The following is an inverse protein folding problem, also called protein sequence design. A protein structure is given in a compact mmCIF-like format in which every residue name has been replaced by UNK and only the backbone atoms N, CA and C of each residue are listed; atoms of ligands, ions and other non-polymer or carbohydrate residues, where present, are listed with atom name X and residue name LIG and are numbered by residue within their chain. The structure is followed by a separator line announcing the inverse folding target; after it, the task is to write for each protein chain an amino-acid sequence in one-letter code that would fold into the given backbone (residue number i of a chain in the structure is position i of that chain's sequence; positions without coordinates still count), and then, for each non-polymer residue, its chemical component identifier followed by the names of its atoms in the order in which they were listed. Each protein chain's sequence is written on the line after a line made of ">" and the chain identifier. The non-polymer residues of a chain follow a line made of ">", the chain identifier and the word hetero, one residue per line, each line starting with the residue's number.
data_IF_061133285576
#
_entry.id   IF_061133285576
#
_cell.length_a   1.000
_cell.length_b   1.000
_cell.length_c   1.000
_cell.angle_alpha   90.00
_cell.angle_beta   90.00
_cell.angle_gamma   90.00
#
_symmetry.space_group_name_H-M   'P 1'
#
loop_
_entity.id
_entity.type
_entity.pdbx_description
1 polymer ?
#
# COMPACT_ATOMS: atom_id res chain seq x y z
N UNK A 1 -14.86 9.08 12.60
CA UNK A 1 -14.95 8.18 11.88
C UNK A 1 -14.87 6.63 11.40
N UNK A 2 -15.66 5.87 11.01
CA UNK A 2 -15.43 4.46 10.80
C UNK A 2 -14.43 4.14 9.38
N UNK A 3 -13.89 3.90 9.51
CA UNK A 3 -13.38 3.24 8.06
C UNK A 3 -12.94 1.31 7.82
N UNK A 4 -13.84 1.00 6.75
CA UNK A 4 -13.80 -0.56 6.13
C UNK A 4 -13.41 -0.40 5.10
N UNK A 5 -12.77 -1.64 4.66
CA UNK A 5 -12.18 -1.98 3.64
C UNK A 5 -12.12 -3.56 2.74
N UNK A 6 -12.14 -3.65 1.77
CA UNK A 6 -11.97 -4.79 1.03
C UNK A 6 -11.78 -5.20 -0.03
N UNK A 7 -10.51 -5.93 -0.85
CA UNK A 7 -9.90 -5.64 -2.08
C UNK A 7 -11.10 -5.61 -3.17
N UNK A 8 -11.91 -6.79 -3.27
CA UNK A 8 -12.85 -6.76 -4.38
C UNK A 8 -14.34 -6.91 -3.91
N UNK A 9 -15.69 -6.72 -4.97
CA UNK A 9 -16.03 -7.00 -5.07
C UNK A 9 -17.01 -7.90 -4.56
N UNK A 10 -16.30 -9.24 -4.60
CA UNK A 10 -16.89 -10.26 -4.16
C UNK A 10 -16.57 -10.44 -2.48
N UNK A 11 -16.08 -9.64 -1.73
CA UNK A 11 -16.14 -9.56 -0.67
C UNK A 11 -17.14 -8.94 0.09
N UNK A 12 -18.11 -8.39 -0.44
CA UNK A 12 -19.27 -7.86 0.36
C UNK A 12 -19.76 -7.89 1.70
N UNK A 13 -19.64 -8.94 1.46
CA UNK A 13 -20.21 -9.96 3.28
C UNK A 13 -19.12 -9.72 4.01
N UNK A 14 -18.01 -9.57 3.83
CA UNK A 14 -16.59 -9.48 4.81
C UNK A 14 -16.83 -7.45 5.19
N UNK A 15 -17.09 -6.89 3.80
CA UNK A 15 -17.16 -5.68 4.86
C UNK A 15 -18.37 -5.43 5.27
N UNK A 16 -19.54 -5.89 5.04
CA UNK A 16 -21.08 -5.52 5.90
C UNK A 16 -20.35 -6.49 7.54
N UNK A 17 -19.58 -7.48 7.83
CA UNK A 17 -19.22 -8.26 8.74
C UNK A 17 -18.22 -6.86 9.47
N UNK A 18 -17.23 -6.57 8.77
CA UNK A 18 -16.51 -5.35 9.54
C UNK A 18 -16.93 -3.98 10.06
N UNK A 19 -18.12 -3.22 9.18
CA UNK A 19 -19.22 -2.05 9.47
C UNK A 19 -20.07 -2.77 10.55
N UNK A 20 -20.88 -3.72 11.08
CA UNK A 20 -21.24 -4.17 11.70
C UNK A 20 -20.50 -4.86 12.99
N UNK A 21 -19.46 -4.99 13.14
CA UNK A 21 -18.10 -5.24 14.37
C UNK A 21 -18.03 -3.78 14.90
N UNK A 22 -17.45 -2.66 13.59
CA UNK A 22 -17.12 -1.22 13.98
C UNK A 22 -18.35 -0.49 14.70
N UNK A 23 -19.77 -0.74 14.24
CA UNK A 23 -21.04 -0.43 14.84
C UNK A 23 -21.19 -0.80 16.32
N UNK A 24 -21.08 -1.88 16.54
CA UNK A 24 -21.19 -2.53 17.71
C UNK A 24 -20.04 -2.16 19.09
N UNK A 25 -19.09 -2.15 18.28
CA UNK A 25 -17.27 -1.62 19.33
C UNK A 25 -17.71 -0.14 20.17
N UNK A 26 -18.31 0.80 18.62
CA UNK A 26 -18.54 1.92 19.00
C UNK A 26 -19.53 2.52 20.14
N UNK A 27 -20.84 1.90 19.47
CA UNK A 27 -22.09 2.01 20.22
C UNK A 27 -21.47 1.19 21.85
N UNK A 28 -21.03 -0.16 21.94
CA UNK A 28 -20.34 -0.30 23.21
C UNK A 28 -19.34 0.48 24.25
N UNK A 29 -18.54 1.71 23.66
CA UNK A 29 -17.76 2.30 24.04
C UNK A 29 -18.51 3.70 24.12
N UNK A 30 -19.65 4.10 23.66
CA UNK A 30 -20.39 5.29 23.99
C UNK A 30 -19.76 6.61 22.63
N UNK A 31 -18.78 5.91 21.89
CA UNK A 31 -18.59 6.74 20.43
C UNK A 31 -19.46 7.17 19.29
N UNK A 32 -19.74 8.42 19.23
CA UNK A 32 -20.25 9.21 18.39
C UNK A 32 -19.75 9.31 16.83
N UNK A 33 -20.47 8.18 16.45
CA UNK A 33 -19.58 7.91 14.72
C UNK A 33 -20.33 8.80 13.55
N UNK A 34 -19.84 9.54 12.97
CA UNK A 34 -20.46 10.61 11.80
C UNK A 34 -20.55 10.03 10.92
N UNK A 35 -19.39 9.39 10.54
CA UNK A 35 -19.85 8.41 9.03
C UNK A 35 -19.16 7.07 9.30
N UNK A 36 -19.61 6.08 8.41
CA UNK A 36 -19.05 5.06 8.22
C UNK A 36 -17.96 4.74 6.78
N UNK A 37 -17.67 4.97 6.36
CA UNK A 37 -16.73 5.15 5.03
C UNK A 37 -16.26 3.47 4.55
N UNK A 38 -16.93 2.82 3.57
CA UNK A 38 -16.62 1.60 2.54
C UNK A 38 -16.20 1.94 1.84
N UNK A 39 -14.97 1.49 1.80
CA UNK A 39 -14.00 1.11 0.58
C UNK A 39 -14.02 -0.12 -0.30
N UNK A 40 -13.16 0.31 -1.63
CA UNK A 40 -13.22 -1.43 -2.39
C UNK A 40 -12.09 -1.33 -3.02
N UNK A 41 -10.91 -1.68 -2.90
CA UNK A 41 -10.05 -1.93 -3.36
C UNK A 41 -8.75 -2.50 -2.77
N UNK A 42 -7.64 -2.64 -3.74
CA UNK A 42 -6.56 -3.45 -2.62
C UNK A 42 -5.73 -1.88 -1.72
N UNK A 43 -5.56 -2.93 -0.43
CA UNK A 43 -4.62 -1.94 0.19
C UNK A 43 -2.96 -1.60 -0.28
N UNK A 44 -2.85 -1.78 -1.33
CA UNK A 44 -1.59 -1.53 -1.96
C UNK A 44 -2.08 -0.33 -2.69
N UNK A 45 -3.22 0.12 -3.14
CA UNK A 45 -3.61 0.88 -3.67
C UNK A 45 -4.33 2.53 -3.29
N UNK A 46 -3.50 3.35 -3.38
CA UNK A 46 -2.80 4.37 -2.69
C UNK A 46 -3.98 5.52 -3.73
N UNK A 47 -4.40 5.49 -4.72
CA UNK A 47 -5.34 6.15 -5.62
C UNK A 47 -6.56 5.90 -5.04
N UNK A 48 -7.60 5.24 -4.04
CA UNK A 48 -8.84 4.78 -3.70
C UNK A 48 -9.33 6.51 -3.47
N UNK A 49 -10.18 6.86 -4.05
CA UNK A 49 -11.12 7.94 -4.05
C UNK A 49 -11.48 8.25 -2.28
N UNK A 50 -12.12 7.58 -1.97
CA UNK A 50 -12.63 7.45 -0.26
C UNK A 50 -11.68 7.86 0.83
N UNK A 51 -10.54 6.68 0.49
CA UNK A 51 -9.41 7.16 1.18
C UNK A 51 -8.65 8.10 0.82
N UNK A 52 -8.71 8.77 0.04
CA UNK A 52 -7.66 10.11 -0.28
C UNK A 52 -8.76 10.91 0.25
N UNK A 53 -10.05 11.52 -0.34
CA UNK A 53 -10.70 11.90 0.57
C UNK A 53 -11.01 11.92 1.82
N UNK A 54 -11.10 10.93 3.18
CA UNK A 54 -10.49 10.79 4.29
C UNK A 54 -9.39 11.65 4.74
N UNK A 55 -8.30 11.29 4.31
CA UNK A 55 -6.95 11.61 4.57
C UNK A 55 -6.89 13.48 3.90
N UNK A 56 -7.68 13.94 3.16
CA UNK A 56 -7.63 15.27 2.87
C UNK A 56 -8.60 16.01 3.92
N UNK A 57 -9.99 15.38 4.20
CA UNK A 57 -10.55 15.69 5.88
C UNK A 57 -10.14 15.85 6.98
N UNK A 58 -8.69 14.86 7.08
CA UNK A 58 -8.20 14.41 7.91
C UNK A 58 -7.10 16.01 8.44
N UNK A 59 -6.51 16.57 7.08
CA UNK A 59 -5.43 17.19 6.80
C UNK A 59 -6.28 18.45 7.49
N UNK A 60 -8.08 18.45 6.97
CA UNK A 60 -8.60 19.76 7.41
C UNK A 60 -9.19 19.90 8.22
N UNK A 61 -8.18 19.37 9.87
CA UNK A 61 -8.74 19.16 11.32
C UNK A 61 -10.62 18.83 11.09
N UNK A 62 -11.33 18.22 10.22
CA UNK A 62 -12.45 17.69 10.26
C UNK A 62 -12.94 16.45 10.64
N UNK A 63 -12.01 15.75 11.12
CA UNK A 63 -11.60 14.76 11.64
C UNK A 63 -10.93 14.03 12.81
N UNK A 64 -11.37 13.69 13.93
CA UNK A 64 -10.54 12.90 15.31
C UNK A 64 -10.19 12.05 15.62
N UNK A 65 -10.89 11.36 14.92
CA UNK A 65 -10.41 9.59 14.92
C UNK A 65 -10.92 8.62 13.57
N UNK A 66 -10.12 8.11 13.40
CA UNK A 66 -10.45 7.02 12.58
C UNK A 66 -10.25 5.27 13.40
N UNK A 67 -11.14 4.96 12.51
CA UNK A 67 -11.65 3.64 13.65
C UNK A 67 -11.45 2.40 12.72
N UNK A 68 -10.81 1.44 12.77
CA UNK A 68 -10.29 0.64 11.86
C UNK A 68 -10.68 -1.38 12.23
N UNK A 69 -10.95 -2.07 11.90
CA UNK A 69 -10.53 -3.12 12.26
C UNK A 69 -9.46 -3.57 12.50
N UNK A 70 -8.38 -3.87 11.43
CA UNK A 70 -6.80 -4.25 11.55
C UNK A 70 -6.15 -2.45 10.62
N UNK A 71 -5.14 -2.91 10.99
CA UNK A 71 -4.13 -1.78 10.30
C UNK A 71 -4.09 -1.75 8.71
N UNK A 72 -4.15 -2.92 8.10
CA UNK A 72 -4.06 -3.36 6.89
C UNK A 72 -5.76 -3.23 5.93
N UNK A 73 -6.45 -2.83 7.15
CA UNK A 73 -7.80 -1.98 6.03
C UNK A 73 -7.65 -0.86 6.45
N UNK A 74 -6.89 0.31 6.79
CA UNK A 74 -6.67 1.52 6.61
C UNK A 74 -5.67 1.56 5.28
N UNK A 75 -4.54 1.07 5.59
CA UNK A 75 -3.41 0.76 4.34
C UNK A 75 -2.13 -0.59 4.45
N UNK A 76 -1.99 -0.77 3.42
CA UNK A 76 -1.21 -2.64 3.46
C UNK A 76 0.25 -1.94 3.96
N UNK A 77 0.95 -1.34 3.37
CA UNK A 77 2.56 -0.93 3.86
C UNK A 77 2.35 1.03 4.16
N UNK A 78 3.04 1.20 5.29
CA UNK A 78 3.27 2.50 5.55
C UNK A 78 2.35 2.80 6.83
N UNK A 79 1.42 1.94 7.41
CA UNK A 79 0.69 2.42 8.34
C UNK A 79 1.17 3.30 9.38
N UNK A 80 2.54 2.85 10.05
CA UNK A 80 3.15 3.74 10.97
C UNK A 80 3.67 5.69 10.60
N UNK A 81 3.99 4.92 9.33
CA UNK A 81 3.98 6.78 8.69
C UNK A 81 3.10 7.01 8.68
N UNK A 82 1.62 6.59 8.27
CA UNK A 82 0.90 7.73 8.10
C UNK A 82 0.19 7.98 9.25
N UNK A 83 0.30 7.02 10.81
CA UNK A 83 -0.61 7.09 11.73
C UNK A 83 0.40 8.58 12.61
N UNK A 84 1.88 8.57 12.28
CA UNK A 84 2.59 9.74 12.52
C UNK A 84 2.28 10.85 11.82
N UNK A 85 2.14 10.84 10.17
CA UNK A 85 1.61 11.79 9.65
C UNK A 85 0.42 12.44 10.16
N UNK A 86 -0.45 11.49 10.54
CA UNK A 86 -2.20 12.14 11.05
C UNK A 86 -2.27 12.44 12.34
N UNK A 87 -0.95 12.41 13.52
CA UNK A 87 -1.18 12.63 14.59
C UNK A 87 -0.58 14.57 14.49
N UNK A 88 -0.10 14.86 13.44
CA UNK A 88 0.26 16.17 13.55
C UNK A 88 -1.19 17.09 12.91
N UNK A 89 -1.75 16.45 12.46
CA UNK A 89 -3.54 16.79 12.47
C UNK A 89 -4.19 16.79 13.43
N UNK A 90 -3.63 15.70 14.43
CA UNK A 90 -4.32 15.93 15.61
C UNK A 90 -5.39 14.61 15.36
N UNK A 91 -5.46 14.09 14.41
CA UNK A 91 -6.02 12.25 13.96
C UNK A 91 -5.59 11.17 14.59
N UNK A 92 -6.73 10.62 15.22
CA UNK A 92 -5.70 8.98 16.02
C UNK A 92 -6.65 8.44 14.73
N UNK A 93 -5.69 7.41 14.95
CA UNK A 93 -5.97 5.96 14.38
C UNK A 93 -6.34 4.67 15.39
N UNK A 94 -7.43 4.46 15.45
CA UNK A 94 -7.70 3.43 16.36
C UNK A 94 -8.24 2.00 15.95
N UNK A 95 -7.33 0.72 16.20
CA UNK A 95 -7.36 -0.44 15.85
C UNK A 95 -7.92 -1.20 16.53
N UNK A 96 -8.83 -1.78 15.94
CA UNK A 96 -9.38 -2.40 17.19
C UNK A 96 -8.73 -4.23 17.25
N UNK A 97 -8.35 -4.66 16.30
CA UNK A 97 -7.88 -6.04 16.39
C UNK A 97 -8.80 -6.97 16.47
N UNK A 98 -9.77 -7.30 15.65
CA UNK A 98 -10.56 -8.52 15.08
C UNK A 98 -9.85 -9.37 14.62
N UNK A 99 -9.66 -10.80 14.88
CA UNK A 99 -8.32 -11.76 13.90
C UNK A 99 -9.21 -12.75 13.46
N UNK A 100 -10.87 -12.56 13.60
CA UNK A 100 -12.14 -13.07 12.58
C UNK A 100 -12.24 -12.63 11.10
N UNK A 101 -11.58 -11.13 11.37
CA UNK A 101 -11.67 -10.04 10.45
C UNK A 101 -10.30 -9.87 9.61
N UNK A 102 -9.30 -10.63 9.77
CA UNK A 102 -7.86 -10.73 9.10
C UNK A 102 -8.02 -10.64 7.50
N UNK A 103 -6.97 -9.98 7.17
CA UNK A 103 -6.82 -9.86 5.73
C UNK A 103 -5.43 -10.72 5.20
N UNK A 104 -5.67 -12.10 5.79
CA UNK A 104 -4.60 -12.82 5.35
C UNK A 104 -4.56 -13.48 3.83
N UNK A 105 -5.88 -13.43 3.53
CA UNK A 105 -5.62 -13.86 2.12
C UNK A 105 -6.24 -13.33 1.19
N UNK A 106 -6.32 -11.97 1.36
CA UNK A 106 -5.83 -10.49 0.55
C UNK A 106 -4.32 -10.09 0.66
N UNK A 107 -3.85 -10.65 1.94
CA UNK A 107 -2.09 -10.54 1.65
C UNK A 107 -1.35 -11.06 0.82
N UNK A 108 -2.06 -12.61 0.89
CA UNK A 108 -1.24 -13.63 0.01
C UNK A 108 -1.78 -13.11 -1.96
N UNK A 109 -2.75 -12.27 -1.80
CA UNK A 109 -2.59 -11.95 -3.28
C UNK A 109 -2.41 -11.04 -3.71
N UNK A 110 -2.00 -10.18 -2.67
CA UNK A 110 -1.44 -8.59 -2.66
C UNK A 110 0.75 -9.10 -3.26
N UNK A 111 1.04 -9.77 -2.23
CA UNK A 111 2.49 -10.36 -2.41
C UNK A 111 2.09 -10.87 -4.13
N UNK A 112 1.34 -12.01 -4.55
CA UNK A 112 1.27 -12.36 -5.55
C UNK A 112 1.30 -11.79 -7.09
N UNK A 113 0.58 -10.74 -6.41
CA UNK A 113 0.57 -9.18 -7.50
C UNK A 113 1.71 -8.54 -7.61
N UNK A 114 2.45 -8.09 -6.15
CA UNK A 114 3.80 -7.67 -6.49
C UNK A 114 4.72 -8.42 -7.28
N UNK A 115 4.89 -9.74 -6.67
CA UNK A 115 5.96 -10.76 -7.41
C UNK A 115 5.98 -11.09 -9.01
N UNK A 116 4.44 -10.62 -9.64
CA UNK A 116 4.27 -10.61 -11.08
C UNK A 116 4.53 -9.47 -11.66
N UNK A 117 3.89 -8.08 -11.52
CA UNK A 117 4.84 -7.01 -11.40
C UNK A 117 6.20 -6.86 -11.83
N UNK A 118 7.16 -7.39 -10.32
CA UNK A 118 8.60 -7.08 -10.45
C UNK A 118 9.08 -8.34 -11.35
N UNK A 119 8.62 -9.34 -11.93
CA UNK A 119 8.69 -10.31 -12.72
C UNK A 119 8.96 -9.94 -14.36
N UNK A 120 7.82 -9.14 -14.42
CA UNK A 120 7.54 -8.37 -15.43
C UNK A 120 8.59 -7.36 -15.83
N UNK A 121 8.87 -6.31 -14.43
CA UNK A 121 9.82 -5.75 -14.98
C UNK A 121 11.63 -6.45 -15.31
N UNK A 122 11.73 -7.20 -14.52
CA UNK A 122 12.87 -7.90 -14.97
C UNK A 122 12.79 -8.89 -16.02
N UNK A 123 11.81 -9.04 -16.50
CA UNK A 123 11.93 -9.51 -17.88
C UNK A 123 11.97 -8.56 -19.11
N UNK A 124 11.79 -7.59 -18.92
CA UNK A 124 11.71 -6.37 -19.65
C UNK A 124 13.11 -6.04 -19.53
N UNK A 125 13.58 -5.90 -18.46
CA UNK A 125 15.48 -5.73 -18.55
C UNK A 125 16.08 -6.37 -18.87
N UNK A 126 16.04 -7.92 -18.95
CA UNK A 126 16.92 -8.75 -19.52
C UNK A 126 16.43 -8.54 -21.24
N UNK A 127 15.15 -8.54 -21.71
CA UNK A 127 14.89 -8.40 -23.55
C UNK A 127 15.97 -6.68 -23.69
N UNK A 128 15.80 -5.60 -22.85
CA UNK A 128 16.45 -4.61 -22.88
C UNK A 128 18.11 -4.79 -23.13
N UNK A 129 18.36 -5.69 -22.25
CA UNK A 129 19.90 -6.27 -22.02
C UNK A 129 20.39 -6.65 -23.17
N UNK A 130 19.77 -8.11 -23.42
CA UNK A 130 20.60 -8.71 -24.52
C UNK A 130 20.28 -7.24 -26.44
N UNK A 131 19.27 -6.83 -26.12
CA UNK A 131 19.01 -5.56 -27.34
C UNK A 131 20.54 -5.07 -27.00
N UNK A 132 21.06 -4.47 -26.17
CA UNK A 132 22.04 -3.51 -26.02
C UNK A 132 23.51 -4.25 -26.12
N UNK A 133 23.48 -5.33 -26.29
CA UNK A 133 24.50 -6.68 -26.49
C UNK A 133 24.80 -7.16 -27.37
N UNK A 134 23.52 -7.32 -27.78
CA UNK A 134 23.58 -7.67 -29.37
C UNK A 134 23.72 -6.42 -30.49
N UNK A 135 23.94 -5.42 -30.03
CA UNK A 135 24.41 -3.97 -30.57
C UNK A 135 25.89 -3.39 -30.74
N UNK A 136 25.98 -3.75 -31.94
CA UNK A 136 27.76 -3.70 -32.26
C UNK A 136 28.27 -2.61 -31.91
N UNK A 137 27.56 -1.04 -32.43
CA UNK A 137 28.03 0.48 -31.66
C UNK A 137 28.54 0.95 -30.23
N UNK A 138 27.55 -0.33 -29.52
CA UNK A 138 27.17 -0.33 -27.93
C UNK A 138 28.34 -1.24 -27.39
N UNK A 139 28.34 -2.47 -27.85
CA UNK A 139 29.44 -3.30 -27.55
C UNK A 139 30.84 -2.71 -27.63
N UNK A 140 31.16 -1.70 -28.69
CA UNK A 140 32.55 -1.78 -28.74
C UNK A 140 32.60 -0.64 -27.83
N UNK A 141 31.86 0.47 -27.65
CA UNK A 141 31.89 1.51 -26.41
C UNK A 141 32.13 0.89 -25.03
N UNK A 142 31.58 -0.17 -24.81
CA UNK A 142 31.58 -0.87 -23.65
C UNK A 142 32.89 -1.51 -23.55
N UNK A 143 33.49 -2.36 -24.64
CA UNK A 143 34.58 -2.77 -24.57
C UNK A 143 36.08 -1.37 -23.91
N UNK A 144 35.79 -0.23 -25.19
CA UNK A 144 36.62 0.56 -24.61
C UNK A 144 37.14 1.47 -23.40
N UNK A 145 35.33 1.49 -23.00
CA UNK A 145 35.23 1.69 -21.54
C UNK A 145 36.12 0.77 -20.30
N UNK A 146 36.43 -0.27 -20.55
CA UNK A 146 36.72 -1.35 -19.94
C UNK A 146 38.33 -1.95 -19.76
N UNK A 147 38.65 -1.38 -21.32
CA UNK A 147 40.64 -1.21 -21.31
C UNK A 147 40.71 -0.28 -20.94
N UNK A 148 39.67 1.03 -20.38
CA UNK A 148 40.72 2.49 -19.86
C UNK A 148 40.72 2.14 -18.20
N UNK A 149 39.42 1.73 -17.58
CA UNK A 149 39.29 1.17 -16.24
C UNK A 149 40.60 0.38 -16.02
N UNK A 150 40.98 -0.58 -16.38
CA UNK A 150 42.17 -1.45 -16.46
C UNK A 150 43.28 -1.02 -16.33
N UNK A 151 43.40 -0.13 -17.69
CA UNK A 151 44.76 0.58 -17.43
C UNK A 151 45.30 1.72 -16.18
N UNK A 152 43.78 2.23 -15.32
CA UNK A 152 43.79 3.19 -14.55
C UNK A 152 44.43 2.29 -13.04
N UNK A 153 43.94 0.97 -12.85
CA UNK A 153 43.91 0.05 -11.76
C UNK A 153 45.69 -0.54 -11.90
N UNK A 154 46.44 -0.16 -12.76
CA UNK A 154 47.72 -0.86 -12.81
C UNK A 154 48.87 0.21 -12.32
N UNK A 155 48.72 1.05 -12.25
CA UNK A 155 49.33 2.21 -11.72
C UNK A 155 49.41 2.59 -10.36
N UNK A 156 49.82 1.42 -9.42
CA UNK A 156 50.11 1.39 -8.09
C UNK A 156 50.98 0.63 -7.34
#
# INVERSE_FOLDING_TARGET
>A
MNYTRVSTNGQKDDLKNQIEFLLNFTSSKGIIVDETIEDIGSGLNYNRKKWNKLIEECMENKVDSIIVTHKDRFIRFGYDWFERFLSKYNVKIIVVNNELLSPQEELVQDIISILHVLSCRIYGLRKYKKKIEGDEEIAKILQSRNKTNNKANTKD
#
